data_IF_171966759743
#
_entry.id   IF_171966759743
#
_cell.length_a   1.000
_cell.length_b   1.000
_cell.length_c   1.000
_cell.angle_alpha   90.00
_cell.angle_beta   90.00
_cell.angle_gamma   90.00
#
_symmetry.space_group_name_H-M   'P 1'
#
loop_
_entity.id
_entity.type
_entity.pdbx_description
1 polymer ?
#
# COMPACT_ATOMS: atom_id res chain seq x y z
N UNK A 1 -5.57 11.28 -79.81
CA UNK A 1 -5.44 10.16 -79.11
C UNK A 1 -4.65 9.97 -77.69
N UNK A 2 -5.05 10.64 -76.55
CA UNK A 2 -3.99 9.88 -75.31
C UNK A 2 -3.42 7.94 -75.80
N UNK A 3 -2.59 7.70 -75.06
CA UNK A 3 -1.22 8.15 -74.17
C UNK A 3 -0.78 6.77 -73.81
N UNK A 4 0.55 6.84 -73.16
CA UNK A 4 1.54 6.12 -73.25
C UNK A 4 2.15 4.84 -73.06
N UNK A 5 3.46 4.19 -73.44
CA UNK A 5 4.47 3.66 -72.13
C UNK A 5 4.11 2.65 -71.43
N UNK A 6 4.02 1.44 -71.05
CA UNK A 6 4.05 0.68 -69.91
C UNK A 6 5.36 1.18 -69.16
N UNK A 7 4.98 1.43 -67.80
CA UNK A 7 6.20 1.33 -66.96
C UNK A 7 5.68 -0.13 -66.24
N UNK A 8 7.40 -0.64 -66.01
CA UNK A 8 6.96 -1.78 -64.77
C UNK A 8 7.20 -1.21 -64.05
N UNK A 9 6.56 -2.14 -63.02
CA UNK A 9 6.22 -1.88 -61.41
C UNK A 9 7.17 -3.30 -60.89
N UNK A 10 7.86 -3.00 -60.34
CA UNK A 10 8.74 -3.90 -59.17
C UNK A 10 7.87 -4.63 -58.52
N UNK A 11 7.90 -5.81 -57.69
CA UNK A 11 7.20 -6.04 -56.77
C UNK A 11 7.90 -6.18 -55.70
N UNK A 12 8.65 -5.29 -55.10
CA UNK A 12 9.61 -5.65 -54.16
C UNK A 12 8.56 -5.84 -52.41
N UNK A 13 9.23 -7.18 -51.92
CA UNK A 13 8.45 -7.49 -50.58
C UNK A 13 8.86 -6.64 -49.35
N UNK A 14 7.75 -6.08 -49.18
CA UNK A 14 8.20 -5.59 -47.37
C UNK A 14 7.32 -6.44 -46.75
N UNK A 15 7.77 -7.63 -46.20
CA UNK A 15 7.07 -8.61 -45.12
C UNK A 15 6.40 -7.65 -44.11
N UNK A 16 4.94 -7.52 -43.47
CA UNK A 16 4.25 -6.73 -42.60
C UNK A 16 5.44 -7.25 -41.07
N UNK A 17 6.14 -6.83 -41.00
CA UNK A 17 6.72 -6.40 -39.68
C UNK A 17 6.12 -5.92 -39.35
N UNK A 18 4.91 -5.84 -38.36
CA UNK A 18 3.80 -5.63 -37.72
C UNK A 18 5.07 -4.21 -36.70
N UNK A 19 4.56 -2.74 -36.54
CA UNK A 19 5.73 -2.25 -35.75
C UNK A 19 5.02 -2.90 -34.05
N UNK A 20 5.53 -3.13 -33.37
CA UNK A 20 5.42 -3.61 -32.34
C UNK A 20 5.23 -2.22 -31.56
N UNK A 21 4.02 -2.01 -31.60
CA UNK A 21 3.72 -0.90 -30.88
C UNK A 21 4.60 -0.73 -29.75
N UNK A 22 5.20 0.58 -29.79
CA UNK A 22 5.49 1.06 -28.99
C UNK A 22 4.65 1.14 -27.34
N UNK A 23 5.93 1.53 -25.90
CA UNK A 23 5.60 0.65 -24.94
C UNK A 23 4.14 1.16 -24.02
N UNK A 24 3.81 0.21 -23.31
CA UNK A 24 2.60 0.65 -22.23
C UNK A 24 3.30 2.00 -21.87
N UNK A 25 2.10 2.65 -22.10
CA UNK A 25 2.20 3.98 -21.14
C UNK A 25 2.84 3.75 -19.98
N UNK A 26 3.98 4.74 -19.80
CA UNK A 26 4.75 4.71 -18.49
C UNK A 26 3.43 5.18 -17.60
N UNK A 27 3.63 4.68 -15.70
CA UNK A 27 2.47 5.27 -14.73
C UNK A 27 2.94 6.79 -14.67
N UNK A 28 1.46 7.28 -14.76
CA UNK A 28 1.63 8.72 -14.13
C UNK A 28 2.11 8.69 -13.07
N UNK A 29 2.37 10.02 -12.73
CA UNK A 29 3.08 9.91 -11.41
C UNK A 29 2.04 10.23 -10.19
N UNK A 30 1.21 10.09 -10.50
CA UNK A 30 -0.38 10.17 -9.72
C UNK A 30 -0.51 8.37 -9.08
N UNK A 31 -0.24 7.64 -10.37
CA UNK A 31 -0.63 6.11 -10.04
C UNK A 31 0.51 5.42 -9.24
N UNK A 32 1.90 6.09 -9.84
CA UNK A 32 3.30 5.89 -8.87
C UNK A 32 2.97 6.16 -7.60
N UNK A 33 2.45 7.43 -7.22
CA UNK A 33 2.77 7.75 -5.67
C UNK A 33 0.98 7.04 -5.11
N UNK A 34 0.04 6.37 -5.63
CA UNK A 34 -0.58 5.35 -5.61
C UNK A 34 -0.06 4.30 -4.65
N UNK A 35 0.69 3.62 -5.89
CA UNK A 35 0.75 2.13 -5.46
C UNK A 35 1.86 2.20 -4.60
N UNK A 36 2.52 3.57 -4.34
CA UNK A 36 3.67 3.91 -2.92
C UNK A 36 2.76 3.76 -2.37
N UNK A 37 2.15 4.46 -1.77
CA UNK A 37 1.28 4.19 -0.52
C UNK A 37 0.81 3.02 -0.15
N UNK A 38 0.02 2.83 -0.91
CA UNK A 38 -0.60 1.29 -0.98
C UNK A 38 0.06 -0.28 -0.61
N UNK A 39 1.47 -0.07 -1.05
CA UNK A 39 3.00 -0.62 -0.46
C UNK A 39 3.32 -0.76 0.95
N UNK A 40 3.43 0.93 1.15
CA UNK A 40 3.79 1.54 2.76
C UNK A 40 2.67 0.90 3.21
N UNK A 41 1.41 1.34 3.21
CA UNK A 41 0.41 0.71 4.16
C UNK A 41 0.41 -0.81 4.43
N UNK A 42 0.85 -1.84 3.14
CA UNK A 42 0.60 -2.76 3.34
C UNK A 42 1.69 -3.54 4.27
N UNK A 43 3.05 -2.88 4.28
CA UNK A 43 4.21 -2.97 4.78
C UNK A 43 4.18 -3.07 6.44
N UNK A 44 3.77 -2.05 6.90
CA UNK A 44 2.88 -1.38 7.80
C UNK A 44 2.07 -2.39 8.49
N UNK A 45 1.16 -2.87 7.93
CA UNK A 45 -0.24 -3.56 8.58
C UNK A 45 1.29 -5.12 8.85
N UNK A 46 2.36 -5.83 7.69
CA UNK A 46 3.30 -6.92 8.04
C UNK A 46 3.77 -6.41 9.35
N UNK A 47 4.61 -5.56 9.50
CA UNK A 47 5.23 -5.19 10.69
C UNK A 47 4.48 -5.31 11.72
N UNK A 48 3.47 -4.45 11.67
CA UNK A 48 2.52 -4.71 13.23
C UNK A 48 2.27 -6.06 13.83
N UNK A 49 1.96 -6.34 12.77
CA UNK A 49 1.62 -8.37 13.19
C UNK A 49 2.34 -8.44 13.29
N UNK A 50 4.05 -8.93 13.21
CA UNK A 50 5.10 -9.26 13.35
C UNK A 50 5.28 -9.05 15.08
N UNK A 51 5.34 -7.57 15.47
CA UNK A 51 5.33 -6.97 16.77
C UNK A 51 3.90 -7.64 17.49
N UNK A 52 3.52 -7.57 17.61
CA UNK A 52 1.90 -8.21 18.13
C UNK A 52 2.54 -9.89 18.28
N UNK A 53 2.93 -11.05 17.39
CA UNK A 53 3.65 -11.94 17.67
C UNK A 53 4.60 -11.54 18.42
N UNK A 54 5.51 -10.95 18.64
CA UNK A 54 6.61 -10.79 19.19
C UNK A 54 7.04 -10.70 20.52
N UNK A 55 5.90 -9.37 20.78
CA UNK A 55 5.50 -8.97 22.24
C UNK A 55 4.43 -10.47 23.23
N UNK A 56 3.62 -10.99 22.77
CA UNK A 56 3.06 -11.84 22.88
C UNK A 56 4.20 -13.31 23.17
N UNK A 57 4.97 -13.49 22.23
CA UNK A 57 5.84 -14.74 22.91
C UNK A 57 6.90 -14.16 23.48
N UNK A 58 6.59 -13.03 23.74
CA UNK A 58 7.68 -12.26 25.22
C UNK A 58 6.94 -12.53 26.47
N UNK A 59 5.70 -13.06 26.97
CA UNK A 59 4.84 -13.01 27.90
C UNK A 59 5.47 -14.20 28.71
N UNK A 60 5.82 -13.96 29.90
CA UNK A 60 6.19 -15.33 30.73
C UNK A 60 4.51 -16.23 30.82
N UNK A 61 4.81 -17.77 30.74
CA UNK A 61 3.72 -18.64 31.03
C UNK A 61 3.58 -18.48 32.01
N UNK A 62 4.19 -18.43 33.50
CA UNK A 62 3.80 -18.30 34.70
C UNK A 62 4.39 -16.97 35.06
N UNK A 63 3.45 -16.18 35.85
CA UNK A 63 3.12 -15.30 36.48
C UNK A 63 4.24 -15.10 37.86
N UNK A 64 4.99 -14.92 37.61
CA UNK A 64 5.38 -15.29 39.47
C UNK A 64 5.07 -13.64 40.21
N UNK A 65 4.61 -14.24 41.48
CA UNK A 65 3.77 -13.46 42.24
C UNK A 65 4.42 -11.90 43.17
N UNK A 66 6.15 -11.97 42.46
CA UNK A 66 6.88 -10.91 42.71
C UNK A 66 6.23 -9.45 42.26
N UNK A 67 6.31 -8.40 43.37
CA UNK A 67 5.91 -7.28 42.49
C UNK A 67 6.75 -6.48 41.59
N UNK A 68 7.73 -6.82 41.22
CA UNK A 68 8.72 -6.53 39.85
C UNK A 68 8.20 -7.23 38.64
N UNK A 69 8.20 -8.55 38.66
CA UNK A 69 7.68 -9.39 37.85
C UNK A 69 5.78 -8.78 37.10
N UNK A 70 5.24 -8.76 37.80
CA UNK A 70 4.27 -8.13 37.82
C UNK A 70 4.04 -6.73 37.25
N UNK A 71 5.02 -5.80 37.66
CA UNK A 71 5.14 -4.79 37.05
C UNK A 71 5.56 -4.88 35.71
N UNK A 72 6.10 -5.66 35.51
CA UNK A 72 6.77 -5.99 34.10
C UNK A 72 5.79 -6.67 32.84
N UNK A 73 4.96 -8.00 33.73
CA UNK A 73 4.33 -8.18 32.73
C UNK A 73 3.11 -7.56 32.21
N UNK A 74 2.51 -6.47 33.47
CA UNK A 74 1.59 -5.10 32.99
C UNK A 74 1.74 -4.53 31.95
N UNK A 75 3.41 -3.75 31.89
CA UNK A 75 3.73 -3.28 30.90
C UNK A 75 3.94 -4.14 29.35
N UNK A 76 4.06 -5.12 29.19
CA UNK A 76 3.66 -6.10 28.26
C UNK A 76 2.77 -6.20 27.55
N UNK A 77 1.48 -6.55 29.04
CA UNK A 77 -0.35 -5.96 28.22
C UNK A 77 -0.74 -5.45 27.68
N UNK A 78 0.20 -3.68 28.75
CA UNK A 78 0.05 -2.56 27.71
C UNK A 78 0.76 -2.22 26.13
N UNK A 79 1.49 -2.84 26.33
CA UNK A 79 2.20 -2.94 25.23
C UNK A 79 1.96 -3.79 23.70
N UNK A 80 1.27 -4.58 23.78
CA UNK A 80 0.32 -5.69 23.44
C UNK A 80 -0.84 -5.26 22.75
N UNK A 81 -1.64 -3.97 23.92
CA UNK A 81 -2.75 -3.26 23.65
C UNK A 81 -2.78 -2.49 22.90
N UNK A 82 -1.28 -1.75 22.57
CA UNK A 82 -0.80 -0.64 21.77
C UNK A 82 -0.94 -1.34 20.23
N UNK A 83 -0.02 -2.31 20.29
CA UNK A 83 0.29 -3.40 18.92
C UNK A 83 -1.09 -3.50 18.57
N UNK A 84 -1.89 -3.96 19.19
CA UNK A 84 -3.16 -4.23 18.21
C UNK A 84 -3.67 -2.99 17.95
N UNK A 85 -3.59 -1.94 18.74
CA UNK A 85 -4.68 -0.73 18.07
C UNK A 85 -3.88 -0.08 16.98
N UNK A 86 -2.40 -0.13 16.86
CA UNK A 86 -1.61 0.43 15.97
C UNK A 86 -1.57 -0.96 14.50
N UNK A 87 -2.11 -2.25 15.00
CA UNK A 87 -1.74 -3.25 13.25
C UNK A 87 -3.36 -2.65 12.77
N UNK A 88 -4.88 -2.51 13.53
CA UNK A 88 -5.98 -2.07 13.64
C UNK A 88 -5.92 -1.21 12.79
N UNK A 89 -5.45 0.05 13.06
CA UNK A 89 -5.32 1.30 12.62
C UNK A 89 -4.24 0.96 11.47
N UNK A 90 -3.50 0.57 10.68
CA UNK A 90 -2.56 -0.12 10.06
C UNK A 90 -3.57 -0.45 9.11
N UNK A 91 -4.45 -1.51 8.80
CA UNK A 91 -4.76 -2.18 8.23
C UNK A 91 -6.50 -1.65 7.49
N UNK A 92 -6.83 -0.35 8.36
CA UNK A 92 -8.15 0.36 7.97
C UNK A 92 -7.10 1.12 6.98
N UNK A 93 -6.08 2.12 7.02
CA UNK A 93 -5.79 2.71 6.29
C UNK A 93 -4.69 1.90 4.79
N UNK A 94 -4.44 0.49 5.13
CA UNK A 94 -3.74 -0.34 4.16
C UNK A 94 -5.17 -0.36 3.15
N UNK A 95 -6.22 -0.63 3.87
CA UNK A 95 -7.78 -0.86 3.16
C UNK A 95 -7.85 0.28 1.96
N UNK A 96 -7.63 1.57 2.94
CA UNK A 96 -8.54 2.77 2.51
C UNK A 96 -7.20 2.89 0.84
N UNK A 97 -5.83 3.02 1.39
CA UNK A 97 -4.90 2.73 0.12
C UNK A 97 -5.21 1.98 -0.87
N UNK A 98 -5.05 0.60 -0.40
CA UNK A 98 -5.05 -0.58 -1.58
C UNK A 98 -6.38 0.13 -2.40
N UNK A 99 -7.30 0.13 -1.86
CA UNK A 99 -8.67 0.73 -2.93
C UNK A 99 -8.89 1.92 -3.84
N UNK A 100 -7.66 3.15 -3.51
CA UNK A 100 -7.18 4.08 -4.07
C UNK A 100 -6.56 3.88 -4.94
N UNK A 101 -5.21 2.98 -4.96
CA UNK A 101 -4.13 2.10 -5.68
C UNK A 101 -5.21 1.83 -7.16
N UNK A 102 -6.26 0.57 -6.74
CA UNK A 102 -7.11 -0.09 -7.59
C UNK A 102 -7.83 0.85 -8.47
N UNK A 103 -8.52 2.34 -7.88
CA UNK A 103 -9.30 3.12 -8.75
C UNK A 103 -8.26 3.65 -9.97
N UNK A 104 -7.01 3.76 -9.43
CA UNK A 104 -5.95 4.77 -10.21
C UNK A 104 -5.25 3.58 -11.31
N UNK A 105 -4.96 1.93 -10.78
CA UNK A 105 -3.77 1.72 -11.76
C UNK A 105 -4.43 0.35 -12.00
N UNK A 106 -5.49 -0.65 -11.15
CA UNK A 106 -6.05 -1.76 -11.71
C UNK A 106 -7.73 -1.25 -12.30
N UNK A 107 -8.59 -0.34 -12.31
CA UNK A 107 -9.97 0.01 -12.85
C UNK A 107 -9.77 -0.69 -14.38
N UNK A 108 -10.99 -1.06 -14.61
CA UNK A 108 -11.35 -1.75 -16.08
C UNK A 108 -12.03 -0.62 -16.93
N UNK A 109 -11.87 -0.10 -15.57
CA UNK A 109 -12.80 1.90 -16.56
C UNK A 109 -13.68 2.07 -15.31
N UNK A 110 -14.04 3.40 -15.56
CA UNK A 110 -14.97 4.74 -14.87
C UNK A 110 -15.80 4.24 -14.12
N UNK A 111 -16.44 3.49 -14.27
CA UNK A 111 -17.15 3.07 -13.15
C UNK A 111 -16.76 2.01 -12.32
N UNK A 112 -15.84 0.98 -12.98
CA UNK A 112 -15.23 0.40 -12.05
C UNK A 112 -14.28 1.43 -10.49
N UNK A 113 -13.33 1.96 -11.62
CA UNK A 113 -12.65 3.08 -10.77
C UNK A 113 -13.37 4.24 -10.24
N UNK A 114 -14.90 4.38 -9.86
CA UNK A 114 -15.71 5.03 -9.19
C UNK A 114 -16.03 4.15 -7.82
N UNK A 115 -16.51 2.57 -8.04
CA UNK A 115 -16.62 1.68 -7.21
C UNK A 115 -15.17 1.95 -5.65
N UNK A 116 -14.04 1.47 -6.43
CA UNK A 116 -12.60 1.71 -5.87
C UNK A 116 -12.67 2.80 -4.62
N UNK A 117 -13.23 4.10 -5.80
CA UNK A 117 -13.07 5.21 -4.60
C UNK A 117 -13.88 5.36 -3.74
N UNK A 118 -15.42 4.80 -3.78
CA UNK A 118 -16.34 4.74 -2.76
C UNK A 118 -15.84 3.83 -1.88
N UNK A 119 -15.31 2.48 -2.04
CA UNK A 119 -14.57 1.80 -1.46
C UNK A 119 -13.74 1.98 -0.29
N UNK A 120 -12.70 3.11 -1.06
CA UNK A 120 -12.09 4.08 -0.33
C UNK A 120 -12.27 5.17 0.65
N UNK A 121 -12.97 5.13 0.87
CA UNK A 121 -13.43 6.29 1.45
C UNK A 121 -14.65 5.89 2.41
N UNK A 122 -14.88 4.70 2.16
CA UNK A 122 -15.83 3.93 3.34
C UNK A 122 -14.94 3.25 4.42
N UNK A 123 -13.33 3.61 4.05
CA UNK A 123 -12.44 3.65 5.47
C UNK A 123 -12.24 4.72 6.33
N UNK A 124 -12.91 5.73 6.09
CA UNK A 124 -12.69 6.80 7.22
C UNK A 124 -12.95 6.73 8.63
N UNK A 125 -11.97 6.38 9.13
CA UNK A 125 -12.20 6.50 11.06
C UNK A 125 -12.84 7.28 11.12
N UNK A 126 -13.71 7.50 12.12
CA UNK A 126 -14.12 8.34 13.22
C UNK A 126 -12.31 8.56 13.83
N UNK A 127 -12.01 10.01 13.83
CA UNK A 127 -11.09 10.67 14.96
C UNK A 127 -11.22 10.00 16.49
N UNK A 128 -9.64 8.76 16.81
CA UNK A 128 -9.69 8.35 18.35
C UNK A 128 -9.76 9.62 19.06
N UNK A 129 -10.76 8.98 20.08
CA UNK A 129 -10.64 9.73 21.48
C UNK A 129 -9.23 10.39 22.32
N UNK A 130 -8.46 11.56 22.63
CA UNK A 130 -7.66 12.14 22.49
C UNK A 130 -6.89 11.63 23.75
N UNK A 131 -6.19 11.47 23.80
CA UNK A 131 -5.28 10.43 25.01
C UNK A 131 -5.98 9.30 25.41
N UNK A 132 -6.48 8.79 24.30
CA UNK A 132 -6.83 6.98 24.03
C UNK A 132 -5.97 6.01 23.37
N UNK A 133 -5.56 4.78 23.71
CA UNK A 133 -4.70 3.75 23.05
C UNK A 133 -4.58 4.08 21.88
N UNK A 134 -6.22 3.88 20.48
CA UNK A 134 -6.11 4.35 19.75
C UNK A 134 -5.72 5.51 18.84
N UNK A 135 -5.48 6.72 19.77
CA UNK A 135 -4.89 8.14 19.64
C UNK A 135 -3.84 7.51 19.49
N UNK A 136 -2.98 7.42 19.95
CA UNK A 136 -1.60 7.34 20.76
C UNK A 136 -1.16 6.68 19.43
N UNK A 137 -1.76 5.22 19.00
CA UNK A 137 -1.41 4.26 18.13
C UNK A 137 -1.84 4.82 16.79
N UNK A 138 -2.52 5.47 16.62
CA UNK A 138 -2.86 6.39 15.00
C UNK A 138 -1.50 7.30 14.43
N UNK A 139 -1.53 7.93 16.03
CA UNK A 139 -0.19 8.95 16.05
C UNK A 139 1.13 8.33 15.20
N UNK A 140 1.54 7.17 16.16
CA UNK A 140 2.51 6.28 15.73
C UNK A 140 2.43 5.51 14.82
N UNK A 141 1.33 5.67 13.94
CA UNK A 141 1.16 4.67 12.84
C UNK A 141 1.63 6.11 11.65
N UNK A 142 0.92 7.22 11.54
CA UNK A 142 1.39 8.31 10.86
C UNK A 142 2.94 8.52 11.01
N UNK A 143 3.65 8.70 12.20
CA UNK A 143 5.19 8.50 12.17
C UNK A 143 5.79 7.45 11.27
N UNK A 144 5.77 6.47 11.31
CA UNK A 144 6.30 5.59 11.01
C UNK A 144 5.52 5.67 9.22
N UNK A 145 4.61 5.58 9.18
CA UNK A 145 4.53 6.06 7.43
C UNK A 145 5.13 6.85 7.10
N UNK A 146 5.14 8.49 7.60
CA UNK A 146 6.47 9.14 7.21
C UNK A 146 7.45 8.66 6.98
N UNK A 147 8.35 8.17 8.13
CA UNK A 147 9.66 7.39 7.77
C UNK A 147 9.57 6.92 6.68
N UNK A 148 9.02 5.53 6.66
CA UNK A 148 9.00 4.62 5.47
C UNK A 148 8.66 5.67 4.05
N UNK A 149 7.93 6.84 3.94
CA UNK A 149 7.98 7.74 2.62
C UNK A 149 9.18 8.52 2.49
N UNK A 150 10.10 8.61 3.45
CA UNK A 150 10.88 9.42 3.65
C UNK A 150 12.38 8.50 3.33
N UNK A 151 12.10 7.53 3.14
CA UNK A 151 13.14 6.90 3.32
C UNK A 151 13.85 6.12 1.76
N UNK A 152 14.64 6.79 0.90
CA UNK A 152 15.17 6.63 -0.30
C UNK A 152 15.32 4.88 -0.39
N UNK A 153 15.97 4.22 0.36
CA UNK A 153 16.28 2.82 0.22
C UNK A 153 14.95 1.84 0.61
N UNK A 154 14.10 2.41 0.64
CA UNK A 154 13.26 1.66 1.24
C UNK A 154 12.61 0.69 -0.03
N UNK A 155 12.59 -0.48 0.22
CA UNK A 155 11.57 -0.89 -1.47
C UNK A 155 10.16 -0.91 -1.97
N UNK A 156 8.63 0.13 -1.04
CA UNK A 156 7.92 0.55 -1.57
C UNK A 156 8.31 2.20 -2.61
N UNK A 157 9.49 2.48 -2.40
CA UNK A 157 10.11 3.99 -3.03
C UNK A 157 10.49 3.81 -4.50
N UNK A 158 11.39 2.67 -4.57
CA UNK A 158 11.91 2.49 -6.11
C UNK A 158 11.64 1.52 -6.64
N UNK A 159 10.84 0.12 -6.12
CA UNK A 159 10.41 -1.20 -6.59
C UNK A 159 8.70 -1.01 -6.89
N UNK A 160 8.14 0.15 -8.09
CA UNK A 160 6.82 0.36 -8.04
C UNK A 160 6.68 0.20 -9.60
#
# INVERSE_FOLDING_TARGET
MLKPLGLLIVLLAAAACEPRAEGTPGRTAEQEDAARLACIAAELVRTSDEEIDLIAASLPADVETSPQVQAVYQAQISALQFAHALYDHALLRHSALAYADSALNHASGAADSTRHVESATAFTTRPPEQGSVEANAAGEYERRFARVRADEDHRCNWDI
#
